data_IF_024774189578
#
_entry.id   IF_024774189578
#
_cell.length_a   1.000
_cell.length_b   1.000
_cell.length_c   1.000
_cell.angle_alpha   90.00
_cell.angle_beta   90.00
_cell.angle_gamma   90.00
#
_symmetry.space_group_name_H-M   'P 1'
#
loop_
_entity.id
_entity.type
_entity.pdbx_description
1 polymer ?
#
# COMPACT_ATOMS: atom_id res chain seq x y z
N UNK A 1 -15.15 10.44 -1.84
CA UNK A 1 -14.26 9.82 -2.85
C UNK A 1 -14.25 8.54 -2.84
N UNK A 2 -14.37 8.12 -4.20
CA UNK A 2 -14.91 6.77 -4.80
C UNK A 2 -13.23 5.60 -4.83
N UNK A 3 -13.71 4.85 -4.29
CA UNK A 3 -12.59 3.35 -4.61
C UNK A 3 -12.68 2.72 -5.85
N UNK A 4 -13.91 2.50 -6.26
CA UNK A 4 -14.44 1.65 -7.40
C UNK A 4 -13.43 1.55 -8.13
N UNK A 5 -13.16 0.55 -8.75
CA UNK A 5 -12.67 -0.07 -9.57
C UNK A 5 -11.49 -1.04 -9.20
N UNK A 6 -11.35 -0.39 -7.77
CA UNK A 6 -10.29 -1.38 -7.17
C UNK A 6 -10.38 -2.22 -6.11
N UNK A 7 -9.29 -3.20 -6.19
CA UNK A 7 -10.54 -4.20 -5.01
C UNK A 7 -9.40 -3.93 -3.94
N UNK A 8 -10.12 -3.37 -2.60
CA UNK A 8 -9.24 -2.47 -2.19
C UNK A 8 -9.00 -3.94 -0.74
N UNK A 9 -7.87 -4.08 -0.65
CA UNK A 9 -7.04 -4.93 0.47
C UNK A 9 -6.84 -4.39 1.66
N UNK A 10 -7.27 -5.53 2.72
CA UNK A 10 -7.68 -5.07 4.18
C UNK A 10 -6.35 -5.88 4.73
N UNK A 11 -5.32 -5.32 5.22
CA UNK A 11 -4.46 -7.05 5.61
C UNK A 11 -4.77 -6.16 7.31
N UNK A 12 -4.51 -7.48 8.30
CA UNK A 12 -3.81 -7.38 9.47
C UNK A 12 -2.71 -7.75 9.65
N UNK A 13 -1.69 -7.45 10.44
CA UNK A 13 -0.07 -8.25 10.92
C UNK A 13 -0.28 -9.08 12.03
N UNK A 14 -1.49 -9.11 12.44
CA UNK A 14 -1.80 -10.28 13.55
C UNK A 14 -1.26 -11.51 13.51
N UNK A 15 -1.05 -12.21 12.65
CA UNK A 15 -0.90 -13.43 12.22
C UNK A 15 0.91 -13.40 12.06
N UNK A 16 1.39 -12.46 11.60
CA UNK A 16 2.88 -12.55 11.18
C UNK A 16 3.80 -12.50 12.16
N UNK A 17 4.98 -13.18 11.86
CA UNK A 17 5.75 -13.54 13.09
C UNK A 17 6.63 -12.18 12.94
N UNK A 18 6.85 -12.08 14.21
CA UNK A 18 8.24 -10.88 14.41
C UNK A 18 9.68 -11.06 13.52
N UNK A 19 10.13 -10.21 13.19
CA UNK A 19 11.51 -10.63 12.52
C UNK A 19 10.97 -11.13 10.94
N UNK A 20 9.99 -11.85 10.77
CA UNK A 20 9.77 -11.95 9.36
C UNK A 20 9.53 -10.70 8.61
N UNK A 21 9.62 -11.40 6.79
CA UNK A 21 8.97 -10.51 5.78
C UNK A 21 7.64 -10.75 5.57
N UNK A 22 6.84 -9.87 5.16
CA UNK A 22 5.58 -10.05 4.61
C UNK A 22 5.60 -8.97 2.95
N UNK A 23 4.89 -9.66 2.20
CA UNK A 23 4.23 -8.86 0.95
C UNK A 23 3.04 -8.66 0.96
N UNK A 24 2.13 -7.47 0.88
CA UNK A 24 1.07 -7.38 0.68
C UNK A 24 0.63 -7.11 -1.20
N UNK A 25 -0.23 -7.50 -1.50
CA UNK A 25 -0.74 -7.24 -2.98
C UNK A 25 -2.06 -6.53 -2.71
N UNK A 26 -2.21 -5.31 -3.72
CA UNK A 26 -3.15 -4.71 -4.42
C UNK A 26 -3.07 -4.81 -5.56
N UNK A 27 -4.32 -5.40 -6.43
CA UNK A 27 -4.68 -5.76 -7.47
C UNK A 27 -5.54 -4.86 -8.00
N UNK A 28 -5.29 -4.15 -9.06
CA UNK A 28 -5.96 -3.41 -9.95
C UNK A 28 -6.93 -3.80 -10.68
N UNK A 29 -8.19 -3.38 -10.95
CA UNK A 29 -9.16 -4.15 -11.76
C UNK A 29 -8.22 -3.58 -13.33
N UNK A 30 -8.71 -4.62 -14.68
CA UNK A 30 -8.29 -4.54 -16.31
C UNK A 30 -8.47 -3.23 -16.25
N UNK A 31 -7.76 -2.42 -16.84
CA UNK A 31 -7.82 -1.20 -17.89
C UNK A 31 -7.11 -0.10 -16.62
N UNK A 32 -6.66 -0.98 -15.66
CA UNK A 32 -6.16 0.51 -14.67
C UNK A 32 -4.59 0.18 -14.43
N UNK A 33 -4.09 -0.28 -15.47
CA UNK A 33 -2.95 -0.93 -15.50
C UNK A 33 -1.85 0.61 -15.05
N UNK A 34 -2.36 1.64 -15.58
CA UNK A 34 -1.48 2.96 -15.50
C UNK A 34 -1.46 3.41 -14.14
N UNK A 35 -2.60 3.28 -13.41
CA UNK A 35 -2.46 4.15 -12.30
C UNK A 35 -1.60 3.56 -11.15
N UNK A 36 -1.47 4.74 -10.06
CA UNK A 36 -0.99 4.47 -9.22
C UNK A 36 -1.33 4.29 -8.33
N UNK A 37 -0.87 3.71 -7.39
CA UNK A 37 -1.55 2.87 -5.77
C UNK A 37 -0.78 3.87 -4.58
N UNK A 38 -1.34 4.22 -3.89
CA UNK A 38 -1.29 4.89 -2.28
C UNK A 38 -1.67 3.96 -1.45
N UNK A 39 -0.32 3.64 -0.50
CA UNK A 39 -0.61 2.75 0.13
C UNK A 39 -1.35 3.72 1.75
N UNK A 40 -1.60 2.74 2.66
CA UNK A 40 -1.80 3.48 3.99
C UNK A 40 -2.21 2.62 4.79
N UNK A 41 -1.55 3.06 5.71
CA UNK A 41 -1.69 1.87 7.11
C UNK A 41 -2.34 2.47 8.59
N UNK A 42 -3.26 1.83 8.74
CA UNK A 42 -4.30 1.96 9.69
C UNK A 42 -3.88 1.19 11.30
N UNK A 43 -2.84 1.80 12.54
CA UNK A 43 -3.30 1.39 13.09
C UNK A 43 -4.44 1.29 14.37
N UNK A 44 -4.40 0.16 15.18
CA UNK A 44 -6.09 0.41 15.74
C UNK A 44 -6.52 1.79 16.92
N UNK A 45 -7.43 1.83 16.32
CA UNK A 45 -8.29 3.48 17.18
C UNK A 45 -7.58 4.53 16.70
N UNK A 46 -6.84 4.57 15.73
CA UNK A 46 -6.26 5.45 14.75
C UNK A 46 -6.62 5.64 13.17
N UNK A 47 -6.51 6.89 12.68
CA UNK A 47 -7.05 7.70 11.32
C UNK A 47 -5.81 6.71 10.62
N UNK A 48 -6.17 6.72 8.81
CA UNK A 48 -4.96 5.91 8.22
C UNK A 48 -3.83 6.69 7.73
N UNK A 49 -3.15 6.37 8.11
CA UNK A 49 -1.37 6.94 7.19
C UNK A 49 -0.87 6.69 6.21
N UNK A 50 -0.74 7.73 5.50
CA UNK A 50 0.11 7.41 4.15
C UNK A 50 1.61 6.52 4.23
N UNK A 51 1.76 5.93 3.90
CA UNK A 51 3.07 4.86 3.81
C UNK A 51 3.78 5.11 2.28
N UNK A 52 3.45 4.57 1.47
CA UNK A 52 4.25 5.15 -0.18
C UNK A 52 3.21 5.22 -1.26
N UNK A 53 3.83 5.53 -2.12
CA UNK A 53 2.87 5.36 -3.62
C UNK A 53 3.94 4.30 -4.59
N UNK A 54 2.83 4.10 -5.41
CA UNK A 54 3.86 2.86 -6.00
C UNK A 54 3.18 3.05 -7.82
N UNK A 55 3.78 3.01 -8.77
CA UNK A 55 3.34 3.37 -10.06
C UNK A 55 3.53 1.68 -10.71
N UNK A 56 3.27 1.75 -11.88
CA UNK A 56 4.55 0.31 -12.55
C UNK A 56 5.56 0.18 -12.94
N UNK A 57 6.28 -0.96 -13.48
CA UNK A 57 7.63 -0.75 -14.42
C UNK A 57 8.63 0.09 -13.19
N UNK A 58 8.42 0.02 -11.96
CA UNK A 58 9.77 0.07 -11.33
C UNK A 58 9.53 1.70 -10.28
N UNK A 59 8.54 2.69 -10.94
CA UNK A 59 8.55 3.34 -10.40
C UNK A 59 8.16 3.63 -9.12
N UNK A 60 8.75 4.29 -8.36
CA UNK A 60 8.54 3.98 -6.71
C UNK A 60 8.10 5.97 -6.54
N UNK A 61 7.17 6.25 -5.76
CA UNK A 61 6.68 7.44 -5.39
C UNK A 61 7.04 8.00 -4.21
N UNK A 62 6.44 8.80 -3.88
CA UNK A 62 6.81 9.42 -2.02
C UNK A 62 6.76 8.15 -1.09
N UNK A 63 7.48 8.37 -0.05
CA UNK A 63 7.59 7.70 1.39
C UNK A 63 6.52 8.79 2.24
N UNK A 64 5.89 8.13 2.88
CA UNK A 64 5.28 9.21 3.70
C UNK A 64 6.44 9.31 5.38
N UNK A 65 5.93 10.70 5.71
CA UNK A 65 6.97 10.71 6.95
C UNK A 65 6.89 10.04 7.91
N UNK A 66 7.98 9.63 8.29
CA UNK A 66 8.47 8.32 9.51
C UNK A 66 7.81 7.08 9.02
N UNK A 67 7.88 6.64 7.83
CA UNK A 67 8.09 5.25 7.45
C UNK A 67 9.67 5.16 7.52
N UNK A 68 9.35 3.71 7.94
CA UNK A 68 10.95 3.57 7.79
C UNK A 68 11.43 3.19 6.62
N UNK A 69 12.73 2.71 5.93
CA UNK A 69 13.59 1.73 5.51
C UNK A 69 13.32 0.64 5.31
N UNK A 70 12.61 0.30 6.51
CA UNK A 70 12.18 -1.37 5.93
C UNK A 70 10.82 -1.65 5.28
N UNK A 71 9.82 -0.72 5.04
CA UNK A 71 9.41 -0.64 4.07
C UNK A 71 9.38 -0.43 2.57
N UNK A 72 9.02 -0.96 1.89
CA UNK A 72 9.21 -0.56 0.11
C UNK A 72 8.05 -1.04 -0.53
N UNK A 73 8.16 -0.89 -1.81
CA UNK A 73 6.79 -0.63 -2.45
C UNK A 73 7.77 -1.15 -4.27
N UNK A 74 6.38 -1.94 -4.89
CA UNK A 74 6.88 -2.32 -6.41
C UNK A 74 5.77 -2.75 -7.25
N UNK A 75 5.70 -2.14 -8.12
CA UNK A 75 4.54 -2.38 -9.50
C UNK A 75 4.87 -3.27 -10.26
N UNK A 76 4.00 -4.11 -11.12
CA UNK A 76 4.19 -5.14 -12.17
C UNK A 76 2.81 -5.02 -13.01
N UNK A 77 2.48 -4.61 -14.04
CA UNK A 77 0.89 -4.83 -14.22
C UNK A 77 0.08 -4.09 -13.36
N UNK A 78 -0.88 -5.19 -13.14
CA UNK A 78 -2.04 -4.84 -12.73
C UNK A 78 -1.75 -5.52 -10.80
N UNK A 79 -0.83 -5.55 -10.76
CA UNK A 79 -0.35 -5.65 -9.51
C UNK A 79 0.86 -4.49 -8.88
N UNK A 80 0.32 -4.04 -7.20
CA UNK A 80 1.25 -3.10 -6.44
C UNK A 80 1.54 -3.87 -5.10
N UNK A 81 2.97 -4.11 -5.04
CA UNK A 81 3.22 -4.35 -3.62
C UNK A 81 3.93 -3.50 -2.47
N UNK A 82 3.59 -3.70 -1.68
CA UNK A 82 3.66 -3.09 0.05
C UNK A 82 4.59 -4.66 0.54
N UNK A 83 5.74 -4.39 0.84
CA UNK A 83 6.75 -5.12 1.36
C UNK A 83 7.12 -4.76 2.68
N UNK A 84 6.97 -5.23 4.19
CA UNK A 84 7.54 -5.05 5.32
C UNK A 84 8.52 -5.77 5.65
N UNK A 85 9.94 -5.32 5.85
CA UNK A 85 10.84 -6.24 6.30
C UNK A 85 10.92 -6.53 7.23
N UNK A 86 11.84 -7.17 8.11
CA UNK A 86 12.12 -7.36 9.49
C UNK A 86 10.78 -7.04 10.41
N UNK A 87 9.71 -7.69 10.58
CA UNK A 87 8.20 -6.95 11.24
C UNK A 87 8.17 -6.68 12.82
N UNK A 88 7.83 -5.59 13.14
CA UNK A 88 8.01 -4.90 14.40
C UNK A 88 6.90 -4.84 14.92
N UNK A 89 6.61 -5.33 16.40
CA UNK A 89 5.14 -4.64 16.62
C UNK A 89 4.29 -3.78 16.52
N UNK A 90 5.04 -2.28 16.08
CA UNK A 90 4.79 -1.30 15.78
C UNK A 90 3.81 -1.32 14.61
N UNK A 91 4.51 -2.71 13.57
CA UNK A 91 3.89 -2.98 12.31
C UNK A 91 2.46 -3.57 12.62
N UNK A 92 2.02 -3.60 13.44
CA UNK A 92 0.84 -4.43 14.01
C UNK A 92 -0.67 -3.32 13.19
N UNK A 93 -1.04 -3.46 11.90
CA UNK A 93 -2.12 -2.43 11.35
C UNK A 93 -2.81 -3.14 10.41
N UNK A 94 -3.80 -2.64 9.77
CA UNK A 94 -4.36 -2.73 8.60
C UNK A 94 -3.93 -2.12 7.55
N UNK A 95 -3.69 -2.66 6.79
CA UNK A 95 -3.31 -2.09 5.64
C UNK A 95 -4.39 -1.85 4.26
N UNK A 96 -4.52 -0.40 3.78
CA UNK A 96 -4.91 -0.18 2.50
C UNK A 96 -4.33 0.21 1.51
N UNK A 97 -5.06 -0.29 0.62
CA UNK A 97 -4.38 0.59 -0.86
C UNK A 97 -5.82 1.61 -1.51
N UNK A 98 -4.98 2.32 -2.19
CA UNK A 98 -6.29 3.10 -3.14
C UNK A 98 -5.68 3.48 -4.61
N UNK A 99 -6.47 3.42 -5.81
CA UNK A 99 -5.51 3.64 -7.19
C UNK A 99 -5.55 5.50 -6.83
N UNK A 100 -4.77 5.99 -7.80
CA UNK A 100 -4.75 7.39 -8.22
C UNK A 100 -4.18 7.80 -9.60
N UNK A 101 -5.59 8.20 -10.00
CA UNK A 101 -5.23 8.23 -11.55
C UNK A 101 -4.50 9.46 -12.00
N UNK A 102 -3.86 9.82 -10.91
CA UNK A 102 -2.30 11.09 -11.67
C UNK A 102 -3.40 12.81 -11.61
N UNK A 103 -4.77 12.60 -10.79
CA UNK A 103 -4.95 13.82 -10.82
C UNK A 103 -5.51 14.92 -9.75
N UNK A 104 -4.52 14.42 -8.68
CA UNK A 104 -3.61 15.35 -7.56
C UNK A 104 -4.78 14.38 -6.57
N UNK A 105 -5.79 14.92 -6.34
CA UNK A 105 -7.08 14.83 -5.28
C UNK A 105 -7.56 13.26 -5.90
N UNK A 106 -7.59 13.01 -6.99
CA UNK A 106 -8.49 12.20 -7.93
C UNK A 106 -8.10 10.08 -7.33
N UNK A 107 -8.98 9.64 -6.79
CA UNK A 107 -8.49 8.52 -6.75
C UNK A 107 -9.99 7.43 -7.04
N UNK A 108 -9.56 6.69 -7.16
CA UNK A 108 -10.77 5.43 -7.71
C UNK A 108 -10.53 4.05 -6.64
#
# INVERSE_FOLDING_TARGET
MAWAPLLLTLLSLLTASLGASVTLTCTLSSGYSNYKVDWYQQRPGKGPRFVMRVGTGGIVGSKGDGIPDRFSVLGSGLNRYLTIKNIQEEDESDYHCGADHGSGSNFV
#
